data_IF_080288999734
#
_entry.id   IF_080288999734
#
_cell.length_a   1.000
_cell.length_b   1.000
_cell.length_c   1.000
_cell.angle_alpha   90.00
_cell.angle_beta   90.00
_cell.angle_gamma   90.00
#
_symmetry.space_group_name_H-M   'P 1'
#
loop_
_entity.id
_entity.type
_entity.pdbx_description
1 polymer ?
#
# COMPACT_ATOMS: atom_id res chain seq x y z
N UNK A 1 12.11 55.59 -35.92
CA UNK A 1 12.41 55.42 -34.47
C UNK A 1 11.06 55.49 -33.53
N UNK A 2 10.85 54.34 -33.36
CA UNK A 2 9.39 54.10 -32.31
C UNK A 2 10.39 53.73 -31.17
N UNK A 3 9.61 54.61 -30.27
CA UNK A 3 11.00 53.99 -28.56
C UNK A 3 10.36 54.89 -28.00
N UNK A 4 9.23 56.12 -28.17
CA UNK A 4 8.92 57.23 -26.74
C UNK A 4 7.71 57.25 -26.80
N UNK A 5 6.70 57.17 -27.60
CA UNK A 5 4.97 56.94 -27.85
C UNK A 5 4.53 55.95 -26.95
N UNK A 6 4.90 54.59 -26.29
CA UNK A 6 4.46 53.81 -25.77
C UNK A 6 4.34 53.91 -24.14
N UNK A 7 4.87 54.89 -23.45
CA UNK A 7 5.19 54.89 -21.87
C UNK A 7 4.43 55.83 -21.57
N UNK A 8 3.97 57.19 -22.20
CA UNK A 8 3.00 58.20 -21.94
C UNK A 8 1.74 57.96 -21.95
N UNK A 9 1.15 56.58 -22.69
CA UNK A 9 0.08 56.20 -22.54
C UNK A 9 -0.76 55.19 -21.31
N UNK A 10 0.88 54.82 -21.08
CA UNK A 10 0.44 53.80 -19.40
C UNK A 10 0.27 54.83 -18.52
N UNK A 11 1.02 55.65 -18.35
CA UNK A 11 0.49 56.57 -17.17
C UNK A 11 -0.56 57.49 -16.69
N UNK A 12 -1.54 58.21 -18.13
CA UNK A 12 -2.27 58.72 -18.00
C UNK A 12 -3.94 57.31 -18.17
N UNK A 13 -3.80 56.35 -17.56
CA UNK A 13 -4.58 55.63 -17.28
C UNK A 13 -5.20 55.44 -15.93
N UNK A 14 -4.05 55.67 -15.15
CA UNK A 14 -3.91 55.68 -13.52
C UNK A 14 -4.46 56.22 -12.44
N UNK A 15 -4.92 57.33 -13.26
CA UNK A 15 -5.34 58.66 -12.92
C UNK A 15 -6.87 58.91 -12.91
N UNK A 16 -7.76 58.14 -12.91
CA UNK A 16 -9.25 58.65 -12.76
C UNK A 16 -10.06 57.96 -11.62
N UNK A 17 -10.07 58.32 -10.43
CA UNK A 17 -10.74 57.50 -9.60
C UNK A 17 -12.41 57.80 -10.26
N UNK A 18 -12.68 56.49 -10.57
CA UNK A 18 -14.35 56.10 -11.12
C UNK A 18 -14.60 55.82 -9.69
N UNK A 19 -15.59 57.41 -9.60
CA UNK A 19 -16.87 57.56 -8.69
C UNK A 19 -17.53 55.93 -8.35
N UNK A 20 -18.00 55.32 -7.32
CA UNK A 20 -18.58 54.54 -6.83
C UNK A 20 -19.64 54.56 -7.28
N UNK A 21 -20.60 53.44 -8.48
CA UNK A 21 -21.84 53.24 -8.71
C UNK A 21 -21.80 52.54 -7.45
N UNK A 22 -23.11 52.71 -6.49
CA UNK A 22 -23.82 52.21 -5.90
C UNK A 22 -25.10 51.15 -6.26
N UNK A 23 -23.96 50.06 -6.32
CA UNK A 23 -24.80 48.32 -6.58
C UNK A 23 -25.23 47.98 -5.76
N UNK A 24 -26.87 48.32 -5.91
CA UNK A 24 -27.74 47.56 -4.70
C UNK A 24 -27.66 46.09 -4.74
N UNK A 25 -27.54 45.67 -3.31
CA UNK A 25 -27.36 44.39 -2.75
C UNK A 25 -27.41 42.86 -3.12
N UNK A 26 -25.95 43.12 -4.36
CA UNK A 26 -25.55 42.02 -4.02
C UNK A 26 -25.54 40.75 -3.53
N UNK A 27 -25.67 39.76 -2.89
CA UNK A 27 -25.40 39.37 -1.35
C UNK A 27 -24.36 38.23 -1.87
N UNK A 28 -22.93 38.82 -1.76
CA UNK A 28 -21.87 37.63 -2.46
C UNK A 28 -22.09 36.78 -1.06
N UNK A 29 -22.50 35.65 -1.73
CA UNK A 29 -22.56 34.56 -1.39
C UNK A 29 -20.84 33.78 -1.45
N UNK A 30 -20.12 34.68 -0.13
CA UNK A 30 -18.48 33.99 -0.14
C UNK A 30 -18.98 32.51 0.29
N UNK A 31 -18.92 31.89 -0.86
CA UNK A 31 -18.74 30.18 -0.24
C UNK A 31 -18.01 29.55 0.65
N UNK A 32 -19.05 28.95 1.38
CA UNK A 32 -18.09 28.43 2.51
C UNK A 32 -17.45 27.60 2.23
N UNK A 33 -16.20 27.51 2.24
CA UNK A 33 -14.86 26.97 2.39
C UNK A 33 -15.19 25.30 2.70
N UNK A 34 -15.69 24.46 2.32
CA UNK A 34 -15.57 23.07 2.59
C UNK A 34 -14.16 22.50 3.23
N UNK A 35 -14.40 23.08 4.42
CA UNK A 35 -12.66 22.40 5.13
C UNK A 35 -13.79 20.78 5.42
N UNK A 36 -12.96 20.12 4.34
CA UNK A 36 -13.10 18.89 4.72
C UNK A 36 -12.71 18.36 6.11
N UNK A 37 -14.14 17.72 6.64
CA UNK A 37 -13.37 17.44 8.32
C UNK A 37 -12.24 16.90 8.69
N UNK A 38 -11.71 17.10 9.53
CA UNK A 38 -10.44 16.87 9.96
C UNK A 38 -9.79 14.98 9.65
N UNK A 39 -8.74 14.78 9.51
CA UNK A 39 -8.93 13.30 9.02
C UNK A 39 -8.46 12.67 10.84
N UNK A 40 -9.38 11.08 10.88
CA UNK A 40 -9.85 11.02 12.03
C UNK A 40 -8.80 9.41 11.87
N UNK A 41 -7.31 8.76 11.64
CA UNK A 41 -7.20 7.21 11.47
C UNK A 41 -7.24 6.66 12.36
N UNK A 42 -7.01 7.79 13.54
CA UNK A 42 -7.15 6.65 15.12
C UNK A 42 -8.04 6.58 15.27
N UNK A 43 -9.49 6.84 14.99
CA UNK A 43 -10.82 6.65 15.82
C UNK A 43 -11.04 5.36 14.53
N UNK A 44 -10.77 5.38 13.18
CA UNK A 44 -10.96 4.74 12.38
C UNK A 44 -10.81 3.45 12.43
N UNK A 45 -9.07 3.22 13.18
CA UNK A 45 -8.84 1.92 13.42
C UNK A 45 -9.24 1.53 14.55
N UNK A 46 -9.67 2.45 15.77
CA UNK A 46 -9.99 1.64 16.61
C UNK A 46 -11.16 1.03 16.77
N UNK A 47 -12.49 1.32 15.87
CA UNK A 47 -13.78 0.60 15.64
C UNK A 47 -13.13 -0.44 14.47
N UNK A 48 -12.28 -0.56 13.36
CA UNK A 48 -11.73 -1.57 13.09
C UNK A 48 -11.41 -2.58 14.10
N UNK A 49 -10.10 -2.45 15.30
CA UNK A 49 -9.82 -3.17 16.29
C UNK A 49 -11.01 -3.54 16.73
N UNK A 50 -11.62 -2.66 17.12
CA UNK A 50 -12.82 -3.27 18.17
C UNK A 50 -13.93 -4.59 17.20
N UNK A 51 -13.82 -4.27 16.10
CA UNK A 51 -14.92 -5.22 15.11
C UNK A 51 -13.69 -6.78 15.22
N UNK A 52 -12.57 -7.02 14.90
CA UNK A 52 -11.85 -7.88 15.26
C UNK A 52 -11.82 -8.07 16.67
N UNK A 53 -11.46 -7.73 17.58
CA UNK A 53 -11.90 -8.28 18.50
C UNK A 53 -13.45 -8.98 19.22
N UNK A 54 -14.49 -7.88 18.82
CA UNK A 54 -15.72 -8.50 19.17
C UNK A 54 -15.85 -10.38 18.27
N UNK A 55 -15.61 -10.18 17.27
CA UNK A 55 -15.59 -11.44 16.41
C UNK A 55 -14.57 -12.50 16.82
N UNK A 56 -13.65 -12.46 17.73
CA UNK A 56 -12.56 -13.15 18.25
C UNK A 56 -12.30 -13.58 16.85
N UNK A 57 -11.38 -12.70 16.03
CA UNK A 57 -10.69 -12.76 14.51
C UNK A 57 -11.42 -13.88 13.71
N UNK A 58 -12.69 -14.34 13.47
CA UNK A 58 -13.44 -14.60 13.06
C UNK A 58 -13.57 -13.76 11.39
N UNK A 59 -12.69 -14.24 10.81
CA UNK A 59 -12.50 -13.40 9.30
C UNK A 59 -13.97 -13.39 8.78
N UNK A 60 -14.35 -14.15 8.79
CA UNK A 60 -16.14 -14.15 8.20
C UNK A 60 -16.91 -13.43 8.49
N UNK A 61 -17.32 -12.96 10.12
CA UNK A 61 -18.04 -12.57 10.92
C UNK A 61 -17.21 -10.98 11.10
N UNK A 62 -15.89 -10.39 10.90
CA UNK A 62 -15.33 -9.74 10.57
C UNK A 62 -15.79 -8.89 9.85
N UNK A 63 -15.86 -9.47 7.98
CA UNK A 63 -16.33 -9.34 6.81
C UNK A 63 -17.60 -9.03 7.24
N UNK A 64 -18.70 -9.48 7.87
CA UNK A 64 -19.91 -9.32 7.78
C UNK A 64 -20.20 -8.34 8.60
N UNK A 65 -19.46 -7.81 9.52
CA UNK A 65 -19.66 -6.43 10.54
C UNK A 65 -18.92 -5.68 9.80
N UNK A 66 -18.28 -5.17 8.73
CA UNK A 66 -17.67 -3.97 7.79
C UNK A 66 -18.91 -4.18 6.78
N UNK A 67 -19.38 -4.74 6.02
CA UNK A 67 -20.39 -4.91 5.63
C UNK A 67 -21.44 -3.42 5.95
N UNK A 68 -21.83 -3.60 7.27
CA UNK A 68 -22.97 -3.22 8.06
C UNK A 68 -22.06 -1.75 9.17
N UNK A 69 -21.28 -1.65 8.41
CA UNK A 69 -20.11 -0.71 9.81
C UNK A 69 -20.54 0.71 8.34
N UNK A 70 -20.52 2.08 8.99
CA UNK A 70 -20.34 3.00 9.00
C UNK A 70 -19.14 3.91 8.13
N UNK A 71 -17.90 2.88 8.57
CA UNK A 71 -16.31 3.09 8.07
C UNK A 71 -16.33 3.41 6.64
N UNK A 72 -15.44 4.42 6.68
CA UNK A 72 -14.94 5.18 5.55
C UNK A 72 -13.62 4.89 4.72
N UNK A 73 -14.35 3.61 4.59
CA UNK A 73 -12.77 2.89 3.51
C UNK A 73 -12.13 3.64 2.49
N UNK A 74 -12.82 4.93 1.98
CA UNK A 74 -11.78 5.57 0.62
C UNK A 74 -11.47 6.35 1.32
N UNK A 75 -11.38 6.92 2.63
CA UNK A 75 -10.77 7.85 3.72
C UNK A 75 -9.74 6.88 3.94
N UNK A 76 -9.95 6.08 4.48
CA UNK A 76 -8.77 5.20 5.61
C UNK A 76 -8.35 4.01 5.36
N UNK A 77 -8.58 3.70 3.57
CA UNK A 77 -8.03 2.45 3.30
C UNK A 77 -6.67 1.96 3.32
N UNK A 78 -5.63 2.58 3.26
CA UNK A 78 -4.46 2.76 3.87
C UNK A 78 -4.15 2.13 5.74
N UNK A 79 -4.81 2.93 6.34
CA UNK A 79 -5.27 2.54 7.53
C UNK A 79 -6.08 0.96 7.72
N UNK A 80 -7.55 1.01 7.05
CA UNK A 80 -7.48 -0.22 6.70
C UNK A 80 -6.63 -1.58 6.69
N UNK A 81 -5.65 -1.72 5.96
CA UNK A 81 -4.78 -2.46 5.27
C UNK A 81 -3.27 -2.68 6.67
N UNK A 82 -3.24 -1.55 7.01
CA UNK A 82 -2.28 -1.38 8.08
C UNK A 82 -2.69 -2.07 9.66
N UNK A 83 -4.21 -2.43 9.36
CA UNK A 83 -4.38 -3.12 10.52
C UNK A 83 -4.76 -4.26 10.32
N UNK A 84 -5.46 -4.72 9.30
CA UNK A 84 -5.27 -6.16 8.78
C UNK A 84 -3.51 -6.70 9.13
N UNK A 85 -2.52 -6.10 8.69
CA UNK A 85 -1.58 -6.45 8.71
C UNK A 85 -0.98 -6.76 9.64
N UNK A 86 -0.70 -5.82 10.83
CA UNK A 86 -0.14 -5.61 11.93
C UNK A 86 -1.16 -5.49 13.23
N UNK A 87 -2.30 -5.39 13.21
CA UNK A 87 -3.19 -5.67 14.20
C UNK A 87 -3.42 -3.61 14.89
N UNK A 88 -3.21 -3.15 14.16
CA UNK A 88 -3.52 -1.64 14.46
C UNK A 88 -2.64 -0.65 13.84
N UNK A 89 -2.72 0.81 13.80
CA UNK A 89 -2.14 1.66 13.19
C UNK A 89 -0.60 1.52 13.14
N UNK A 90 0.14 2.44 11.95
CA UNK A 90 1.26 2.28 11.94
C UNK A 90 1.56 4.05 12.06
N UNK A 91 2.93 4.31 12.94
CA UNK A 91 3.26 5.90 12.40
C UNK A 91 3.53 6.03 11.52
N UNK A 92 2.98 7.45 11.11
CA UNK A 92 3.04 7.76 9.16
C UNK A 92 4.60 7.66 9.32
N UNK A 93 4.17 6.74 7.74
CA UNK A 93 5.92 6.85 6.79
C UNK A 93 6.77 5.52 7.44
N UNK A 94 5.97 4.96 8.65
CA UNK A 94 7.05 3.60 9.22
C UNK A 94 6.22 2.41 9.27
N UNK A 95 6.94 1.62 10.09
CA UNK A 95 6.30 0.11 10.26
C UNK A 95 6.40 0.06 11.52
N UNK A 96 6.48 0.86 12.38
CA UNK A 96 6.22 0.84 13.96
C UNK A 96 4.87 0.96 14.17
N UNK A 97 4.47 0.37 15.31
CA UNK A 97 3.36 0.57 16.06
C UNK A 97 3.17 1.78 16.53
N UNK A 98 1.92 2.98 16.26
CA UNK A 98 1.17 3.92 16.76
C UNK A 98 0.42 3.71 17.70
N UNK A 99 0.30 4.67 18.75
CA UNK A 99 -0.90 4.29 19.91
C UNK A 99 -1.83 3.79 19.88
N UNK A 100 -2.20 3.00 20.66
CA UNK A 100 -3.94 2.65 20.66
C UNK A 100 -3.98 0.85 20.82
N UNK A 101 -4.95 0.50 20.43
CA UNK A 101 -5.13 -0.75 21.25
C UNK A 101 -4.85 -1.69 19.74
N UNK A 102 -4.20 -3.13 19.96
CA UNK A 102 -4.05 -3.37 18.76
C UNK A 102 -4.84 -5.01 18.97
N UNK A 103 -5.18 -5.75 17.53
CA UNK A 103 -6.11 -7.12 17.81
C UNK A 103 -4.67 -8.19 17.74
N UNK A 104 -4.80 -9.34 17.83
CA UNK A 104 -3.62 -10.12 17.59
C UNK A 104 -4.04 -11.09 16.72
N UNK A 105 -4.94 -11.01 15.81
CA UNK A 105 -5.63 -11.94 14.48
C UNK A 105 -4.51 -11.01 13.77
N UNK A 106 -3.92 -10.70 13.18
CA UNK A 106 -2.88 -9.71 11.93
C UNK A 106 -2.28 -10.46 11.56
N UNK A 107 -1.73 -10.33 10.20
CA UNK A 107 -1.18 -10.93 9.02
C UNK A 107 0.56 -11.24 9.85
N UNK A 108 0.94 -10.33 10.52
CA UNK A 108 1.98 -10.80 11.31
C UNK A 108 1.93 -11.37 12.67
N UNK A 109 0.86 -11.58 13.43
CA UNK A 109 1.04 -12.28 14.60
C UNK A 109 0.94 -13.71 14.14
N UNK A 110 0.12 -14.26 13.55
CA UNK A 110 0.24 -15.44 12.74
C UNK A 110 0.82 -16.45 12.67
N UNK A 111 1.38 -17.53 12.79
CA UNK A 111 2.36 -18.52 12.08
C UNK A 111 2.80 -18.64 11.27
N UNK A 112 4.27 -18.02 10.56
CA UNK A 112 4.75 -18.33 9.17
C UNK A 112 4.78 -19.53 8.85
N UNK A 113 3.00 -20.02 8.43
CA UNK A 113 2.68 -21.07 7.21
C UNK A 113 1.65 -20.53 6.52
N UNK A 114 1.79 -21.05 5.45
CA UNK A 114 0.45 -20.99 4.54
C UNK A 114 -1.06 -20.85 4.94
N UNK A 115 -1.04 -22.18 6.31
CA UNK A 115 -2.64 -22.61 6.32
C UNK A 115 -2.94 -21.53 7.43
N UNK A 116 -2.20 -20.10 8.37
CA UNK A 116 -1.96 -19.63 9.10
C UNK A 116 -2.43 -17.67 8.11
N UNK A 117 -1.94 -18.18 7.25
CA UNK A 117 -1.30 -16.87 6.32
C UNK A 117 -2.72 -16.52 4.95
N UNK A 118 -3.42 -18.02 4.71
CA UNK A 118 -4.12 -17.79 3.52
C UNK A 118 -5.29 -17.33 3.91
N UNK A 119 -6.23 -17.98 5.06
CA UNK A 119 -7.52 -17.07 5.46
C UNK A 119 -7.60 -15.35 5.26
N UNK A 120 -6.28 -14.87 5.59
CA UNK A 120 -6.16 -13.64 5.25
C UNK A 120 -6.15 -13.46 3.88
N UNK A 121 -5.54 -13.70 3.18
CA UNK A 121 -5.40 -13.42 1.87
C UNK A 121 -6.99 -13.70 0.99
N UNK A 122 -7.93 -14.79 1.67
CA UNK A 122 -9.07 -15.21 0.93
C UNK A 122 -9.88 -13.87 1.52
N UNK A 123 -9.94 -13.45 2.97
CA UNK A 123 -10.74 -12.24 3.49
C UNK A 123 -10.10 -11.17 2.78
N UNK A 124 -8.95 -10.96 2.21
CA UNK A 124 -8.86 -9.63 1.90
C UNK A 124 -9.42 -9.47 0.04
N UNK A 125 -9.62 -10.66 -0.40
CA UNK A 125 -9.70 -10.78 -2.04
C UNK A 125 -11.50 -10.59 -1.93
N UNK A 126 -11.92 -11.14 -0.54
CA UNK A 126 -13.57 -10.71 -0.40
C UNK A 126 -13.98 -10.12 -0.34
N UNK A 127 -12.55 -8.59 0.58
CA UNK A 127 -13.38 -7.36 0.87
C UNK A 127 -13.08 -6.47 -0.88
N UNK A 128 -12.22 -6.98 -1.81
CA UNK A 128 -11.82 -6.58 -2.99
C UNK A 128 -12.57 -6.14 -3.47
N UNK A 129 -13.47 -7.61 -3.61
CA UNK A 129 -14.28 -7.78 -4.50
C UNK A 129 -15.33 -6.98 -4.71
N UNK A 130 -16.03 -6.50 -2.92
CA UNK A 130 -16.97 -5.50 -2.76
C UNK A 130 -16.57 -4.08 -2.81
N UNK A 131 -15.46 -4.16 -2.77
CA UNK A 131 -14.66 -2.49 -2.72
C UNK A 131 -13.50 -2.75 -3.47
N UNK A 132 -13.51 -2.44 -4.75
CA UNK A 132 -12.47 -2.69 -6.06
C UNK A 132 -11.36 -1.36 -5.72
N UNK A 133 -12.22 -0.60 -5.11
CA UNK A 133 -11.50 0.76 -5.19
C UNK A 133 -9.98 0.86 -3.92
N UNK A 134 -10.48 -0.12 -2.84
CA UNK A 134 -9.23 -0.15 -2.10
C UNK A 134 -7.95 -1.27 -2.67
N UNK A 135 -7.78 -1.79 -4.25
CA UNK A 135 -6.89 -2.00 -4.74
C UNK A 135 -5.49 -1.63 -4.43
N UNK A 136 -5.69 -0.10 -4.56
CA UNK A 136 -4.82 0.89 -4.21
C UNK A 136 -4.00 1.21 -3.22
N UNK A 137 -4.82 1.15 -2.22
CA UNK A 137 -4.16 1.14 -0.61
C UNK A 137 -3.69 -0.25 -0.50
N UNK A 138 -4.17 -0.91 -0.38
CA UNK A 138 -3.16 -2.95 -0.51
C UNK A 138 -2.00 -2.61 -1.46
N UNK A 139 -2.00 -2.00 -2.76
CA UNK A 139 -0.54 -2.08 -2.93
C UNK A 139 0.08 -1.29 -2.69
N UNK A 140 -0.10 0.41 -1.36
CA UNK A 140 0.29 1.00 -1.06
C UNK A 140 1.56 0.24 0.11
N UNK A 141 0.24 -0.27 0.67
CA UNK A 141 0.52 -0.49 1.90
C UNK A 141 1.93 -1.93 1.78
N UNK A 142 1.70 -2.37 0.86
CA UNK A 142 2.26 -4.02 0.44
C UNK A 142 3.81 -3.36 -0.10
N UNK A 143 3.87 -2.24 -1.08
CA UNK A 143 5.06 -1.55 -1.22
C UNK A 143 5.92 -1.26 -0.45
N UNK A 144 5.45 -0.40 0.82
CA UNK A 144 5.77 0.11 1.65
C UNK A 144 6.56 -0.75 2.99
N UNK A 145 5.54 -2.02 3.16
CA UNK A 145 6.47 -3.03 3.63
C UNK A 145 7.32 -3.57 3.35
N UNK A 146 7.05 -3.97 1.87
CA UNK A 146 8.79 -4.39 1.02
C UNK A 146 9.92 -3.95 0.80
N UNK A 147 9.16 -2.46 0.94
CA UNK A 147 10.74 -1.21 1.07
C UNK A 147 11.11 -1.30 2.44
N UNK A 148 10.58 -1.48 2.77
CA UNK A 148 11.36 -1.43 4.82
C UNK A 148 11.41 -3.10 5.13
N UNK A 149 11.56 -4.08 4.67
CA UNK A 149 12.35 -5.25 4.96
C UNK A 149 12.85 -5.72 5.90
N UNK A 150 14.51 -4.32 6.00
CA UNK A 150 15.21 -4.62 7.13
C UNK A 150 14.39 -4.18 8.72
N UNK A 151 13.30 -3.58 8.45
CA UNK A 151 12.81 -3.23 10.21
C UNK A 151 12.19 -4.93 10.62
N UNK A 152 12.02 -5.55 9.63
CA UNK A 152 11.12 -6.75 10.28
C UNK A 152 12.32 -7.79 10.79
N UNK A 153 11.18 -8.58 11.60
CA UNK A 153 12.00 -9.80 12.13
C UNK A 153 12.48 -11.09 10.76
N UNK A 154 12.92 -12.13 11.12
CA UNK A 154 13.34 -13.19 10.24
C UNK A 154 11.61 -13.95 9.49
N UNK A 155 11.08 -14.05 10.92
CA UNK A 155 10.00 -14.47 10.79
C UNK A 155 8.77 -13.97 10.32
N UNK A 156 8.83 -12.25 10.22
CA UNK A 156 7.76 -11.64 9.98
C UNK A 156 7.89 -11.17 8.31
N UNK A 157 9.52 -11.48 8.09
CA UNK A 157 9.77 -11.13 6.60
C UNK A 157 9.05 -12.43 5.73
N UNK A 158 9.29 -13.62 6.43
CA UNK A 158 8.61 -14.85 5.78
C UNK A 158 7.12 -14.90 5.80
N UNK A 159 6.97 -14.50 6.69
CA UNK A 159 5.17 -14.21 6.72
C UNK A 159 4.61 -13.02 5.49
N UNK A 160 5.59 -12.28 5.87
CA UNK A 160 5.36 -11.23 4.00
C UNK A 160 5.46 -11.64 3.07
N UNK A 161 6.50 -12.95 2.69
CA UNK A 161 6.53 -13.33 1.37
C UNK A 161 6.00 -14.50 1.05
N UNK A 162 5.54 -15.09 2.45
CA UNK A 162 4.01 -16.30 1.87
C UNK A 162 3.04 -15.61 1.46
N UNK A 163 2.31 -14.60 2.06
CA UNK A 163 1.37 -13.46 1.99
C UNK A 163 1.01 -13.24 0.61
N UNK A 164 2.73 -12.73 0.37
CA UNK A 164 3.15 -11.91 -1.29
C UNK A 164 2.48 -13.18 -2.49
N UNK A 165 2.93 -14.34 -2.08
CA UNK A 165 2.81 -15.70 -3.07
C UNK A 165 1.58 -16.06 -2.72
N UNK A 166 0.54 -16.10 -2.33
CA UNK A 166 -0.53 -16.57 -2.48
C UNK A 166 -1.18 -15.46 -2.66
N UNK A 167 -1.20 -14.02 -2.52
CA UNK A 167 -1.77 -13.23 -3.09
C UNK A 167 -1.85 -13.16 -5.14
N UNK A 168 -0.77 -13.22 -5.10
CA UNK A 168 -0.56 -13.91 -6.86
C UNK A 168 -1.36 -15.13 -7.12
N UNK A 169 -0.72 -16.29 -6.29
CA UNK A 169 -1.22 -17.68 -6.57
C UNK A 169 -3.48 -17.37 -6.79
N UNK A 170 -3.11 -16.43 -5.61
CA UNK A 170 -5.29 -16.50 -5.47
C UNK A 170 -5.75 -15.56 -6.95
N UNK A 171 -5.04 -15.32 -7.55
CA UNK A 171 -5.03 -14.06 -8.63
C UNK A 171 -5.95 -12.96 -8.24
N UNK A 172 -5.51 -12.70 -6.99
CA UNK A 172 -6.11 -11.26 -5.95
C UNK A 172 -5.99 -10.10 -7.51
N UNK A 173 -6.87 -9.94 -7.78
CA UNK A 173 -7.35 -8.87 -8.99
C UNK A 173 -6.81 -7.89 -8.86
N UNK A 174 -6.25 -7.13 -9.55
CA UNK A 174 -5.62 -5.67 -9.83
C UNK A 174 -4.44 -5.38 -9.34
N UNK A 175 -3.89 -5.96 -8.50
CA UNK A 175 -2.38 -5.87 -7.53
C UNK A 175 -1.11 -5.97 -9.23
N UNK A 176 0.17 -5.00 -9.55
CA UNK A 176 0.75 -4.96 -10.56
C UNK A 176 1.75 -5.65 -10.01
N UNK A 177 2.33 -6.57 -10.68
CA UNK A 177 3.11 -8.07 -9.90
C UNK A 177 4.51 -7.13 -10.08
N UNK A 178 4.62 -5.61 -11.20
CA UNK A 178 5.60 -4.39 -11.18
C UNK A 178 5.94 -4.19 -9.82
N UNK A 179 4.92 -3.28 -9.99
CA UNK A 179 5.11 -2.18 -8.42
C UNK A 179 5.42 -3.12 -7.36
N UNK A 180 4.91 -4.42 -6.68
CA UNK A 180 5.13 -5.08 -6.16
C UNK A 180 6.91 -5.44 -6.15
N UNK A 181 6.94 -6.44 -7.05
CA UNK A 181 8.38 -6.73 -7.18
C UNK A 181 9.56 -5.55 -7.06
N UNK A 182 9.42 -4.54 -7.68
CA UNK A 182 10.13 -3.20 -7.96
C UNK A 182 10.64 -3.01 -6.85
N UNK A 183 9.57 -3.13 -5.74
CA UNK A 183 9.24 -2.56 -4.33
C UNK A 183 10.71 -2.88 -3.44
N UNK A 184 10.70 -4.06 -3.96
CA UNK A 184 11.67 -5.23 -3.20
C UNK A 184 13.03 -4.77 -4.03
N UNK A 185 13.28 -4.77 -4.48
CA UNK A 185 14.69 -4.15 -5.16
C UNK A 185 15.92 -3.09 -5.04
N UNK A 186 15.07 -2.83 -3.57
CA UNK A 186 16.36 -1.78 -3.15
C UNK A 186 17.71 -1.81 -2.69
N UNK A 187 18.94 -1.12 -3.21
CA UNK A 187 20.31 -1.24 -3.42
C UNK A 187 20.44 -1.92 -1.60
N UNK A 188 19.86 -1.07 -0.95
CA UNK A 188 20.73 -1.58 0.63
C UNK A 188 19.88 -3.21 1.06
N UNK A 189 19.12 -3.46 0.81
CA UNK A 189 18.39 -4.50 0.76
C UNK A 189 18.55 -5.92 0.33
N UNK A 190 19.44 -5.32 -1.29
CA UNK A 190 19.76 -6.22 -2.05
C UNK A 190 21.15 -6.65 -1.09
N UNK A 191 22.02 -5.59 -1.22
CA UNK A 191 23.33 -6.05 -0.79
C UNK A 191 23.59 -6.81 0.81
N UNK A 192 22.41 -6.83 1.63
CA UNK A 192 22.19 -7.44 2.79
C UNK A 192 21.59 -8.93 2.63
N UNK A 193 21.15 -9.03 1.45
CA UNK A 193 20.53 -10.59 0.78
C UNK A 193 19.25 -10.51 1.43
N UNK A 194 18.88 -9.62 2.13
CA UNK A 194 17.49 -9.61 2.17
C UNK A 194 16.16 -10.30 1.09
N UNK A 195 16.36 -9.19 0.41
CA UNK A 195 15.96 -9.66 -0.99
C UNK A 195 16.02 -10.88 -1.51
N UNK A 196 17.32 -11.81 -1.58
CA UNK A 196 17.26 -12.89 -1.69
C UNK A 196 16.48 -14.26 -0.37
N UNK A 197 16.94 -13.63 0.41
CA UNK A 197 15.73 -14.55 1.29
C UNK A 197 14.21 -14.37 1.07
N UNK A 198 14.03 -13.05 1.00
CA UNK A 198 12.43 -13.08 0.51
C UNK A 198 12.12 -13.31 -0.55
N UNK A 199 12.67 -13.87 -1.68
CA UNK A 199 12.38 -13.79 -3.00
C UNK A 199 12.30 -15.58 -2.81
N UNK A 200 13.34 -16.22 -2.16
CA UNK A 200 13.59 -17.83 -2.10
C UNK A 200 11.89 -18.49 -1.43
N UNK A 201 11.15 -17.29 -0.44
CA UNK A 201 10.14 -17.88 0.62
C UNK A 201 8.97 -17.49 -0.41
N UNK A 202 9.30 -16.85 -1.32
CA UNK A 202 7.93 -16.13 -2.22
C UNK A 202 8.18 -17.43 -3.15
N UNK A 203 9.01 -17.89 -3.88
CA UNK A 203 9.38 -18.95 -4.97
C UNK A 203 8.54 -20.47 -4.41
N UNK A 204 9.49 -20.66 -3.40
CA UNK A 204 8.91 -21.99 -2.59
C UNK A 204 7.21 -21.58 -2.19
N UNK A 205 6.94 -20.99 -1.68
CA UNK A 205 5.55 -20.81 -1.63
C UNK A 205 4.80 -20.67 -2.92
N UNK A 206 4.77 -19.77 -3.44
CA UNK A 206 4.30 -19.97 -5.01
C UNK A 206 4.20 -21.38 -6.03
N UNK A 207 5.35 -21.97 -5.49
CA UNK A 207 5.35 -23.11 -6.94
C UNK A 207 4.86 -24.21 -6.20
N UNK A 208 3.82 -24.03 -4.63
CA UNK A 208 3.18 -25.27 -4.20
C UNK A 208 1.76 -25.65 -4.48
N UNK A 209 0.89 -24.37 -5.22
CA UNK A 209 0.18 -24.33 -6.59
C UNK A 209 0.07 -23.76 -7.68
N UNK A 210 1.04 -23.45 -8.28
CA UNK A 210 1.59 -22.65 -9.44
C UNK A 210 2.74 -23.13 -10.51
N UNK A 211 2.46 -23.52 -11.65
CA UNK A 211 3.58 -24.75 -12.24
C UNK A 211 4.62 -23.53 -12.88
N UNK A 212 5.82 -23.81 -13.04
CA UNK A 212 6.94 -22.98 -13.22
C UNK A 212 7.01 -21.70 -14.18
N UNK A 213 5.91 -22.33 -15.29
CA UNK A 213 5.45 -21.77 -16.44
C UNK A 213 4.75 -20.42 -15.98
N UNK A 214 4.09 -20.42 -15.21
CA UNK A 214 2.72 -19.64 -14.00
C UNK A 214 3.87 -18.32 -13.39
N UNK A 215 4.87 -18.98 -12.42
CA UNK A 215 5.57 -18.43 -12.31
C UNK A 215 7.21 -17.46 -13.15
N UNK A 216 7.48 -18.07 -14.24
CA UNK A 216 7.89 -17.21 -15.08
C UNK A 216 6.76 -16.39 -15.66
N UNK A 217 5.72 -16.17 -15.95
CA UNK A 217 4.58 -15.65 -16.60
C UNK A 217 4.46 -14.22 -15.83
N UNK A 218 4.34 -14.52 -14.47
CA UNK A 218 4.33 -13.62 -13.20
C UNK A 218 5.37 -12.45 -13.51
N UNK A 219 7.09 -12.82 -13.35
CA UNK A 219 8.13 -12.51 -13.45
C UNK A 219 8.06 -11.70 -14.71
N UNK A 220 8.05 -12.08 -15.99
CA UNK A 220 7.63 -11.44 -16.95
C UNK A 220 6.78 -10.14 -16.74
N UNK A 221 5.46 -10.20 -16.25
CA UNK A 221 4.58 -9.40 -15.77
C UNK A 221 4.73 -8.11 -15.02
N UNK A 222 6.09 -8.86 -13.89
CA UNK A 222 7.12 -8.00 -13.09
C UNK A 222 8.19 -7.34 -13.56
N UNK A 223 8.20 -7.41 -14.43
CA UNK A 223 9.25 -7.12 -15.77
C UNK A 223 10.91 -7.65 -14.67
N UNK A 224 11.10 -8.96 -14.39
CA UNK A 224 11.60 -9.37 -13.26
C UNK A 224 12.61 -10.78 -14.00
N UNK A 225 12.02 -10.69 -15.05
CA UNK A 225 12.74 -12.11 -15.93
C UNK A 225 13.95 -11.87 -16.65
N UNK A 226 14.31 -11.06 -17.08
CA UNK A 226 15.89 -10.91 -17.39
C UNK A 226 16.52 -10.11 -16.32
N UNK A 227 16.38 -9.82 -14.89
CA UNK A 227 17.12 -9.16 -13.96
C UNK A 227 16.96 -10.45 -12.45
N UNK A 228 16.63 -11.81 -12.87
CA UNK A 228 16.71 -12.52 -11.40
C UNK A 228 17.65 -12.19 -10.70
N UNK A 229 19.01 -12.16 -11.28
CA UNK A 229 20.40 -11.43 -10.69
C UNK A 229 20.02 -10.45 -9.53
N UNK A 230 19.40 -9.42 -9.85
CA UNK A 230 19.40 -8.50 -9.56
C UNK A 230 18.94 -9.13 -7.50
N UNK A 231 17.82 -9.51 -7.62
CA UNK A 231 17.98 -10.34 -6.30
C UNK A 231 18.96 -10.25 -5.56
N UNK A 232 20.28 -10.66 -6.09
CA UNK A 232 21.43 -11.48 -5.56
C UNK A 232 22.35 -10.62 -5.12
N UNK A 233 23.03 -10.43 -3.56
CA UNK A 233 23.96 -9.10 -3.53
C UNK A 233 24.80 -9.03 -4.22
N UNK A 234 25.25 -7.52 -4.74
CA UNK A 234 25.96 -7.54 -6.01
C UNK A 234 27.86 -8.62 -6.37
N UNK A 235 27.82 -9.41 -5.00
CA UNK A 235 29.35 -9.86 -5.01
C UNK A 235 28.68 -11.28 -5.37
N UNK A 236 27.27 -11.73 -6.09
CA UNK A 236 27.17 -12.60 -6.14
C UNK A 236 26.10 -13.19 -7.34
N UNK A 237 25.94 -12.04 -7.96
CA UNK A 237 25.40 -11.91 -9.17
C UNK A 237 26.14 -12.74 -10.45
N UNK A 238 26.00 -13.81 -10.59
CA UNK A 238 26.61 -14.51 -11.20
C UNK A 238 26.04 -16.29 -11.70
N UNK A 239 25.86 -16.58 -12.75
CA UNK A 239 25.40 -17.96 -13.09
C UNK A 239 25.53 -19.01 -12.08
N UNK A 240 26.44 -19.30 -11.73
CA UNK A 240 27.15 -20.64 -10.66
C UNK A 240 26.62 -20.10 -9.48
N UNK A 241 26.07 -18.85 -8.73
CA UNK A 241 25.67 -18.50 -7.51
C UNK A 241 24.08 -18.75 -7.29
N UNK A 242 23.63 -18.34 -8.95
CA UNK A 242 22.43 -18.65 -9.36
C UNK A 242 22.01 -19.79 -9.02
N UNK A 243 22.64 -20.81 -9.71
CA UNK A 243 22.44 -22.79 -10.05
C UNK A 243 22.40 -23.23 -8.66
N UNK A 244 23.73 -22.61 -7.21
CA UNK A 244 23.64 -22.76 -6.35
C UNK A 244 22.64 -22.90 -5.54
N UNK A 245 21.87 -21.61 -5.69
CA UNK A 245 21.01 -21.46 -4.68
C UNK A 245 19.42 -21.80 -5.29
N UNK A 246 19.07 -21.40 -6.65
CA UNK A 246 17.98 -22.54 -6.66
C UNK A 246 17.69 -23.67 -7.64
N UNK A 247 18.78 -24.48 -8.20
CA UNK A 247 19.11 -25.67 -8.78
C UNK A 247 19.15 -26.95 -7.63
#
# INVERSE_FOLDING_TARGET
MVGVLSFEKLYLGMTRMVERSVLNGTRIKTRKRNIAAPLDPAGFADVLVQIYVDNAGDLELVAKSLESSDLNFSRYGDTFFEVVFTGGRTQPGTIKADEGDRHTYSVLDCEPRRESILPSVLYIQKILRRRPFLIKNLENVMRRFLQSLELFEENERKKLAIFTALTFSQKLSGLPPETVFQSLVKDNLVAKGIVLSFITDFFKEYLVDNSLDDLISLLKRGKMEDNLLDFFPPAKRTSEAFSEHFM
#
